data_IF_036782216424
#
_entry.id   IF_036782216424
#
_cell.length_a   1.000
_cell.length_b   1.000
_cell.length_c   1.000
_cell.angle_alpha   90.00
_cell.angle_beta   90.00
_cell.angle_gamma   90.00
#
_symmetry.space_group_name_H-M   'P 1'
#
loop_
_entity.id
_entity.type
_entity.pdbx_description
1 polymer ?
#
# COMPACT_ATOMS: atom_id res chain seq x y z
N UNK A 1 -36.70 0.08 -0.93
CA UNK A 1 -36.46 0.65 -3.27
C UNK A 1 -36.00 -0.66 -3.49
N UNK A 2 -36.34 -1.14 -4.26
CA UNK A 2 -35.70 -2.54 -5.07
C UNK A 2 -34.14 -2.59 -5.91
N UNK A 3 -33.60 -3.22 -5.89
CA UNK A 3 -32.18 -3.02 -6.26
C UNK A 3 -32.06 -2.03 -7.89
N UNK A 4 -33.25 -2.78 -8.51
CA UNK A 4 -33.78 -2.03 -9.96
C UNK A 4 -33.48 -0.65 -9.51
N UNK A 5 -34.68 -0.23 -8.59
CA UNK A 5 -34.70 1.39 -8.57
C UNK A 5 -33.82 2.15 -8.01
N UNK A 6 -32.74 1.02 -7.08
CA UNK A 6 -31.49 2.13 -7.47
C UNK A 6 -30.63 1.93 -8.25
N UNK A 7 -30.28 1.14 -8.99
CA UNK A 7 -29.50 0.99 -10.04
C UNK A 7 -30.12 2.15 -11.33
N UNK A 8 -31.28 2.36 -11.38
CA UNK A 8 -31.57 3.08 -12.85
C UNK A 8 -31.34 4.32 -12.38
N UNK A 9 -31.84 5.06 -11.15
CA UNK A 9 -31.47 6.38 -10.55
C UNK A 9 -29.66 6.47 -10.44
N UNK A 10 -28.88 5.41 -10.62
CA UNK A 10 -27.33 5.71 -10.43
C UNK A 10 -26.94 5.82 -12.03
N UNK A 11 -28.01 5.32 -12.82
CA UNK A 11 -27.39 5.12 -14.39
C UNK A 11 -27.81 6.35 -14.76
N UNK A 12 -29.37 6.93 -14.20
CA UNK A 12 -29.79 8.36 -14.73
C UNK A 12 -28.71 9.80 -13.96
N UNK A 13 -28.19 9.34 -12.95
CA UNK A 13 -27.26 10.18 -12.34
C UNK A 13 -25.81 10.64 -13.28
N UNK A 14 -25.36 9.11 -13.96
CA UNK A 14 -24.01 9.06 -15.05
C UNK A 14 -25.00 9.63 -15.71
N UNK A 15 -25.80 9.56 -16.45
CA UNK A 15 -26.19 9.79 -18.06
C UNK A 15 -26.33 11.66 -17.90
N UNK A 16 -26.93 12.18 -16.84
CA UNK A 16 -27.17 13.76 -16.21
C UNK A 16 -25.37 14.39 -16.21
N UNK A 17 -24.62 13.80 -15.35
CA UNK A 17 -23.09 13.86 -15.82
C UNK A 17 -22.53 14.06 -16.66
N UNK A 18 -22.94 12.66 -17.90
CA UNK A 18 -22.31 12.81 -19.20
C UNK A 18 -23.01 14.01 -20.00
N UNK A 19 -24.20 14.46 -19.66
CA UNK A 19 -24.88 15.80 -20.76
C UNK A 19 -24.57 16.98 -20.01
N UNK A 20 -24.30 16.92 -19.66
CA UNK A 20 -23.36 18.44 -18.68
C UNK A 20 -21.83 18.19 -19.07
N UNK A 21 -21.18 17.04 -19.27
CA UNK A 21 -20.08 17.43 -19.89
C UNK A 21 -19.79 17.22 -21.06
N UNK A 22 -20.89 17.25 -21.55
CA UNK A 22 -20.63 17.22 -23.73
C UNK A 22 -21.68 18.67 -24.08
N UNK A 23 -22.36 19.11 -23.15
CA UNK A 23 -22.70 21.04 -23.27
C UNK A 23 -22.51 21.00 -21.93
N UNK A 24 -21.79 22.34 -21.22
CA UNK A 24 -21.74 23.47 -19.98
C UNK A 24 -23.00 23.93 -19.86
N UNK A 25 -24.05 24.05 -21.24
CA UNK A 25 -25.10 25.04 -21.28
C UNK A 25 -26.22 24.56 -21.06
N UNK A 26 -26.44 23.34 -20.88
CA UNK A 26 -27.66 22.18 -20.56
C UNK A 26 -27.77 22.21 -19.64
N UNK A 27 -29.00 22.71 -19.24
CA UNK A 27 -29.95 23.46 -17.62
C UNK A 27 -30.43 22.06 -17.22
N UNK A 28 -29.60 20.65 -17.55
CA UNK A 28 -30.46 19.89 -17.27
C UNK A 28 -29.47 19.19 -14.99
N UNK A 29 -30.83 19.12 -14.70
CA UNK A 29 -30.70 19.83 -12.78
C UNK A 29 -29.83 18.12 -12.59
N UNK A 30 -28.79 18.24 -11.48
CA UNK A 30 -28.58 17.30 -11.21
C UNK A 30 -29.52 17.35 -10.06
N UNK A 31 -29.74 16.25 -9.26
CA UNK A 31 -30.44 16.27 -8.01
C UNK A 31 -30.23 16.79 -6.51
N UNK A 32 -29.26 17.45 -7.00
CA UNK A 32 -28.61 18.72 -5.98
C UNK A 32 -29.26 20.24 -5.91
N UNK A 33 -30.04 20.32 -7.17
CA UNK A 33 -30.75 21.64 -7.23
C UNK A 33 -29.80 22.75 -7.35
N UNK A 34 -28.88 22.43 -8.08
CA UNK A 34 -27.66 23.44 -8.65
C UNK A 34 -28.14 23.39 -10.17
N UNK A 35 -28.35 24.66 -10.66
CA UNK A 35 -28.43 25.26 -11.83
C UNK A 35 -27.31 25.82 -12.80
N UNK A 36 -26.51 25.90 -11.67
CA UNK A 36 -24.91 26.52 -12.97
C UNK A 36 -23.71 25.49 -12.15
N UNK A 37 -22.88 25.33 -12.85
CA UNK A 37 -21.47 24.82 -12.51
C UNK A 37 -20.66 25.56 -12.93
N UNK A 38 -19.98 25.54 -12.09
CA UNK A 38 -18.70 27.09 -12.62
C UNK A 38 -17.51 25.82 -12.71
N UNK A 39 -16.93 26.10 -14.00
CA UNK A 39 -15.85 25.36 -14.56
C UNK A 39 -15.08 25.59 -14.31
N UNK A 40 -14.41 26.42 -13.12
CA UNK A 40 -13.50 26.49 -12.36
C UNK A 40 -12.55 24.72 -12.33
N UNK A 41 -11.21 24.57 -12.40
CA UNK A 41 -10.32 22.95 -12.69
C UNK A 41 -11.03 22.48 -11.09
N UNK A 42 -11.28 22.78 -10.01
CA UNK A 42 -11.84 22.42 -8.81
C UNK A 42 -12.86 21.75 -8.65
N UNK A 43 -13.64 22.03 -9.77
CA UNK A 43 -15.33 21.26 -9.83
C UNK A 43 -14.76 20.63 -10.89
N UNK A 44 -14.10 20.49 -11.85
CA UNK A 44 -13.98 19.39 -12.80
C UNK A 44 -13.23 18.13 -12.12
N UNK A 45 -12.15 18.34 -11.16
CA UNK A 45 -11.72 17.15 -10.01
C UNK A 45 -12.72 16.74 -9.55
N UNK A 46 -13.87 17.54 -8.64
CA UNK A 46 -15.00 16.51 -8.22
C UNK A 46 -15.98 16.11 -8.66
N UNK A 47 -16.13 16.34 -10.48
CA UNK A 47 -17.10 15.65 -11.43
C UNK A 47 -16.38 14.59 -11.54
N UNK A 48 -15.19 14.49 -11.97
CA UNK A 48 -14.43 13.27 -12.44
C UNK A 48 -13.96 12.35 -11.29
N UNK A 49 -14.23 12.79 -9.51
CA UNK A 49 -14.27 12.03 -8.12
C UNK A 49 -15.01 11.20 -8.01
N UNK A 50 -16.67 12.21 -8.53
CA UNK A 50 -17.93 11.46 -8.65
C UNK A 50 -18.15 10.52 -9.45
N UNK A 51 -17.54 10.51 -10.74
CA UNK A 51 -17.64 9.83 -12.25
C UNK A 51 -16.70 7.90 -11.85
N UNK A 52 -15.85 8.18 -11.12
CA UNK A 52 -15.01 7.13 -10.85
C UNK A 52 -15.65 6.45 -9.61
N UNK A 53 -15.94 7.02 -8.52
CA UNK A 53 -17.02 6.56 -7.66
C UNK A 53 -18.40 5.82 -8.28
N UNK A 54 -19.04 6.12 -9.18
CA UNK A 54 -20.14 5.86 -9.65
C UNK A 54 -19.99 4.88 -10.30
N UNK A 55 -18.87 4.57 -11.41
CA UNK A 55 -17.86 3.46 -11.88
C UNK A 55 -17.45 2.16 -10.89
N UNK A 56 -16.89 2.50 -9.89
CA UNK A 56 -16.72 1.52 -8.64
C UNK A 56 -17.96 0.63 -8.52
N UNK A 57 -19.04 1.61 -7.85
CA UNK A 57 -20.30 1.22 -7.44
C UNK A 57 -21.23 0.32 -8.63
N UNK A 58 -21.07 0.73 -9.72
CA UNK A 58 -21.13 -0.23 -11.16
C UNK A 58 -20.65 -1.41 -11.10
N UNK A 59 -19.77 -1.63 -11.02
CA UNK A 59 -18.37 -2.46 -10.94
C UNK A 59 -18.94 -4.05 -9.92
N UNK A 60 -18.73 -3.01 -8.59
CA UNK A 60 -19.29 -4.33 -6.87
C UNK A 60 -20.85 -4.26 -7.67
N UNK A 61 -21.93 -3.71 -8.14
CA UNK A 61 -23.07 -4.12 -8.69
C UNK A 61 -22.97 -5.47 -9.58
N UNK A 62 -22.72 -5.48 -10.44
CA UNK A 62 -22.06 -6.13 -11.54
C UNK A 62 -21.23 -7.49 -10.88
N UNK A 63 -20.22 -7.22 -9.91
CA UNK A 63 -20.11 -8.53 -9.40
C UNK A 63 -21.44 -8.88 -8.35
N UNK A 64 -21.86 -8.04 -7.52
CA UNK A 64 -22.73 -8.43 -6.59
C UNK A 64 -24.02 -9.44 -7.24
N UNK A 65 -24.39 -9.12 -8.75
CA UNK A 65 -25.23 -9.83 -9.49
C UNK A 65 -24.68 -11.03 -10.46
N UNK A 66 -23.30 -11.61 -10.43
CA UNK A 66 -23.07 -12.56 -11.46
C UNK A 66 -23.33 -12.19 -12.52
N UNK A 67 -22.97 -10.82 -12.93
CA UNK A 67 -22.89 -10.74 -14.76
C UNK A 67 -21.55 -10.70 -15.41
N UNK A 68 -21.59 -12.11 -15.68
CA UNK A 68 -19.90 -12.90 -16.69
C UNK A 68 -20.16 -11.84 -17.85
N UNK A 69 -19.04 -10.83 -17.86
CA UNK A 69 -18.52 -10.53 -19.13
C UNK A 69 -17.36 -11.68 -19.78
N UNK A 70 -17.73 -12.07 -20.97
CA UNK A 70 -16.03 -12.56 -21.85
C UNK A 70 -15.37 -11.75 -21.91
N UNK A 71 -14.72 -11.55 -20.68
CA UNK A 71 -12.78 -10.59 -21.19
C UNK A 71 -12.09 -10.28 -20.48
N UNK A 72 -12.85 -10.09 -19.28
CA UNK A 72 -11.27 -10.05 -17.68
C UNK A 72 -12.04 -11.22 -16.83
N UNK A 73 -11.20 -12.33 -16.04
CA UNK A 73 -10.45 -12.90 -15.08
C UNK A 73 -10.12 -13.88 -14.95
N UNK A 74 -9.30 -14.65 -15.22
CA UNK A 74 -8.10 -15.96 -14.98
C UNK A 74 -6.89 -15.41 -14.19
N UNK A 75 -6.14 -15.72 -13.13
CA UNK A 75 -6.85 -17.59 -12.74
C UNK A 75 -7.36 -18.29 -11.70
N UNK A 76 -8.38 -18.77 -12.09
CA UNK A 76 -8.91 -20.11 -10.77
C UNK A 76 -9.42 -19.72 -9.48
N UNK A 77 -10.12 -20.61 -9.66
CA UNK A 77 -11.25 -21.44 -8.76
C UNK A 77 -11.91 -20.48 -7.75
N UNK A 78 -13.41 -20.65 -7.84
CA UNK A 78 -14.38 -21.52 -7.52
C UNK A 78 -15.11 -22.41 -8.30
N UNK A 79 -14.57 -22.91 -8.41
CA UNK A 79 -15.81 -24.48 -8.51
C UNK A 79 -16.28 -24.32 -7.86
N UNK A 80 -17.66 -24.03 -8.07
CA UNK A 80 -19.02 -25.19 -7.13
C UNK A 80 -20.04 -24.76 -8.17
N UNK A 81 -20.63 -26.08 -8.67
CA UNK A 81 -21.55 -26.07 -9.50
C UNK A 81 -23.17 -25.30 -9.52
N UNK A 82 -23.45 -25.39 -10.82
CA UNK A 82 -25.70 -25.08 -10.82
C UNK A 82 -25.90 -23.90 -10.83
N UNK A 83 -26.13 -23.48 -12.33
CA UNK A 83 -27.58 -22.54 -13.04
C UNK A 83 -28.28 -22.04 -11.95
N UNK A 84 -27.57 -20.68 -12.11
CA UNK A 84 -29.00 -19.24 -12.12
C UNK A 84 -27.99 -18.58 -13.66
N UNK A 85 -28.77 -19.00 -14.52
CA UNK A 85 -28.62 -18.06 -16.04
C UNK A 85 -29.90 -16.62 -15.89
N UNK A 86 -30.12 -15.83 -15.19
CA UNK A 86 -31.58 -15.10 -15.87
C UNK A 86 -30.66 -14.12 -16.79
N UNK A 87 -31.29 -14.95 -17.96
CA UNK A 87 -31.49 -14.28 -19.39
C UNK A 87 -32.63 -13.49 -19.62
N UNK A 88 -33.28 -12.51 -19.07
CA UNK A 88 -34.37 -11.85 -19.48
C UNK A 88 -34.05 -10.96 -20.51
N UNK A 89 -35.00 -10.64 -21.59
CA UNK A 89 -34.90 -9.56 -22.63
C UNK A 89 -34.42 -8.23 -21.91
N UNK A 90 -34.71 -8.00 -20.63
CA UNK A 90 -35.08 -6.40 -20.34
C UNK A 90 -33.41 -6.71 -19.73
N UNK A 91 -32.85 -8.09 -19.29
CA UNK A 91 -31.37 -7.46 -18.74
C UNK A 91 -30.25 -7.34 -20.48
N UNK A 92 -30.52 -8.29 -21.08
CA UNK A 92 -30.15 -8.24 -22.51
C UNK A 92 -30.20 -6.12 -23.28
N UNK A 93 -31.33 -6.22 -23.19
CA UNK A 93 -31.25 -4.60 -23.60
C UNK A 93 -30.42 -3.37 -22.32
N UNK A 94 -30.60 -3.99 -21.38
CA UNK A 94 -30.03 -3.12 -20.19
C UNK A 94 -27.98 -3.43 -20.71
N UNK A 95 -27.63 -4.84 -21.21
CA UNK A 95 -26.12 -4.64 -20.87
C UNK A 95 -25.40 -4.16 -21.93
N UNK A 96 -26.58 -3.80 -23.22
CA UNK A 96 -26.57 -3.23 -24.58
C UNK A 96 -26.25 -1.79 -24.26
N UNK A 97 -27.09 -0.98 -23.64
CA UNK A 97 -27.27 0.59 -23.08
C UNK A 97 -25.73 0.36 -22.35
N UNK A 98 -25.72 -0.42 -21.15
CA UNK A 98 -24.51 -0.32 -20.46
C UNK A 98 -23.06 -0.09 -21.00
N UNK A 99 -22.80 -0.78 -22.11
CA UNK A 99 -21.93 -1.32 -22.75
C UNK A 99 -21.42 0.36 -23.49
N UNK A 100 -22.41 0.49 -24.21
CA UNK A 100 -22.63 1.90 -24.92
C UNK A 100 -22.62 3.04 -24.00
N UNK A 101 -22.87 3.04 -23.07
CA UNK A 101 -22.54 4.30 -21.74
C UNK A 101 -21.11 4.27 -21.37
N UNK A 102 -20.66 3.38 -21.60
CA UNK A 102 -19.05 2.72 -21.13
C UNK A 102 -18.10 3.40 -22.02
N UNK A 103 -18.47 2.88 -23.42
CA UNK A 103 -17.53 3.30 -24.92
C UNK A 103 -17.65 4.85 -24.86
N UNK A 104 -18.87 5.69 -24.53
CA UNK A 104 -18.97 7.12 -24.39
C UNK A 104 -18.48 7.92 -23.52
N UNK A 105 -18.00 7.69 -22.13
CA UNK A 105 -17.15 7.63 -21.33
C UNK A 105 -16.12 7.91 -21.22
N UNK A 106 -15.41 7.07 -21.76
CA UNK A 106 -13.55 6.36 -22.00
C UNK A 106 -13.05 7.29 -22.47
N UNK A 107 -13.30 7.85 -23.36
CA UNK A 107 -12.57 9.79 -23.98
C UNK A 107 -12.55 10.94 -22.65
N UNK A 108 -13.65 10.71 -21.68
CA UNK A 108 -13.66 11.81 -20.53
C UNK A 108 -13.12 11.05 -19.09
N UNK A 109 -13.00 10.01 -19.29
CA UNK A 109 -12.19 9.03 -18.38
C UNK A 109 -10.54 9.37 -18.66
N UNK A 110 -10.18 10.49 -18.97
CA UNK A 110 -8.62 10.66 -18.86
C UNK A 110 -7.94 10.53 -17.57
N UNK A 111 -8.54 8.98 -16.87
CA UNK A 111 -7.07 8.38 -16.01
C UNK A 111 -5.88 9.09 -16.80
N UNK A 112 -5.12 9.81 -15.75
CA UNK A 112 -4.14 10.17 -15.81
C UNK A 112 -3.86 8.32 -16.00
N UNK A 113 -3.43 8.27 -17.07
CA UNK A 113 -2.11 7.06 -17.50
C UNK A 113 -0.83 8.16 -17.81
N UNK A 114 -0.99 8.77 -16.43
CA UNK A 114 0.54 8.54 -15.66
C UNK A 114 1.20 6.69 -15.88
N UNK A 115 1.49 7.06 -17.51
CA UNK A 115 2.60 5.77 -18.04
C UNK A 115 4.02 5.85 -16.21
N UNK A 116 3.34 5.23 -15.42
CA UNK A 116 3.92 5.03 -14.17
C UNK A 116 4.48 3.43 -15.17
N UNK A 117 5.85 3.43 -15.49
CA UNK A 117 6.18 2.28 -15.52
C UNK A 117 6.34 1.42 -14.32
N UNK A 118 4.87 0.63 -14.15
CA UNK A 118 5.47 -0.51 -12.91
C UNK A 118 6.41 -1.28 -13.25
N UNK A 119 7.05 -0.40 -12.64
CA UNK A 119 9.21 -1.34 -12.34
C UNK A 119 8.37 -2.10 -11.65
N UNK A 120 8.27 -3.63 -12.21
CA UNK A 120 8.04 -4.87 -11.16
C UNK A 120 9.62 -5.09 -10.71
N UNK A 121 9.74 -4.65 -9.72
CA UNK A 121 11.12 -5.14 -9.82
C UNK A 121 11.31 -6.71 -8.37
N UNK A 122 11.82 -7.75 -9.02
CA UNK A 122 12.07 -8.76 -7.93
C UNK A 122 13.25 -8.92 -7.55
N UNK A 123 13.85 -9.11 -6.40
CA UNK A 123 14.93 -9.22 -5.95
C UNK A 123 15.70 -10.59 -6.43
N UNK A 124 17.34 -10.01 -7.20
CA UNK A 124 17.79 -11.36 -7.84
C UNK A 124 18.74 -11.87 -6.21
N UNK A 125 18.23 -12.63 -5.31
CA UNK A 125 18.43 -13.02 -3.88
C UNK A 125 17.88 -14.15 -3.77
N UNK A 126 18.63 -15.36 -3.09
CA UNK A 126 17.77 -16.93 -2.71
C UNK A 126 16.60 -16.98 -2.04
N UNK A 127 15.88 -17.33 -2.52
CA UNK A 127 14.34 -16.87 -1.96
C UNK A 127 13.29 -18.18 -1.47
N UNK A 128 14.68 -19.24 -1.08
CA UNK A 128 14.18 -20.94 -0.83
C UNK A 128 13.65 -20.53 0.24
N UNK A 129 14.08 -19.68 1.17
CA UNK A 129 13.54 -19.78 2.79
C UNK A 129 12.48 -19.55 2.38
N UNK A 130 11.97 -18.75 1.85
CA UNK A 130 10.33 -18.04 1.55
C UNK A 130 9.33 -18.48 0.92
N UNK A 131 9.95 -19.89 0.74
CA UNK A 131 8.84 -20.70 -0.59
C UNK A 131 7.65 -21.01 0.00
N UNK A 132 6.29 -21.13 -0.70
CA UNK A 132 4.80 -21.49 -0.04
C UNK A 132 5.71 -23.16 0.02
N UNK A 133 4.72 -23.27 1.43
CA UNK A 133 5.12 -24.56 2.19
C UNK A 133 5.79 -24.70 3.10
N UNK A 134 7.17 -23.17 3.15
CA UNK A 134 7.80 -23.39 4.15
C UNK A 134 7.06 -23.65 5.32
N UNK A 135 7.85 -24.20 6.44
CA UNK A 135 7.17 -24.30 7.95
C UNK A 135 7.77 -23.75 8.72
N UNK A 136 7.40 -22.91 10.17
CA UNK A 136 8.38 -22.61 11.08
C UNK A 136 7.65 -22.71 11.97
N UNK A 137 8.13 -23.06 13.65
CA UNK A 137 7.78 -23.54 15.02
C UNK A 137 6.85 -22.35 15.40
N UNK A 138 7.65 -21.25 15.34
CA UNK A 138 7.16 -19.61 16.18
C UNK A 138 6.97 -18.95 14.82
N UNK A 139 6.16 -17.42 15.12
CA UNK A 139 6.24 -16.70 14.23
C UNK A 139 7.78 -15.64 14.56
N UNK A 140 8.44 -15.89 15.77
CA UNK A 140 9.73 -15.07 15.73
C UNK A 140 10.24 -15.52 15.05
N UNK A 141 10.78 -17.15 14.76
CA UNK A 141 11.69 -17.84 13.79
C UNK A 141 11.67 -17.32 12.35
N UNK A 142 10.00 -17.25 12.09
CA UNK A 142 9.80 -16.74 10.86
C UNK A 142 10.01 -15.15 10.40
N UNK A 143 9.65 -14.39 11.54
CA UNK A 143 10.27 -12.47 11.24
C UNK A 143 11.38 -12.66 11.13
N UNK A 144 12.36 -13.26 11.74
CA UNK A 144 14.09 -13.25 11.52
C UNK A 144 14.41 -13.85 10.28
N UNK A 145 14.33 -15.05 9.93
CA UNK A 145 14.30 -15.24 8.68
C UNK A 145 13.45 -14.56 7.28
N UNK A 146 12.44 -13.87 7.20
CA UNK A 146 11.77 -12.72 6.31
C UNK A 146 13.08 -11.46 6.62
N UNK A 147 13.29 -11.21 7.68
CA UNK A 147 14.08 -9.18 8.15
C UNK A 147 15.34 -10.37 7.32
N UNK A 148 16.22 -10.84 7.60
CA UNK A 148 17.50 -11.32 7.04
C UNK A 148 17.00 -11.37 5.54
N UNK A 149 15.82 -11.91 4.93
CA UNK A 149 15.35 -12.13 3.21
C UNK A 149 15.81 -10.44 2.92
N UNK A 150 14.65 -10.04 3.89
CA UNK A 150 14.38 -8.48 3.33
C UNK A 150 15.40 -7.51 3.31
N UNK A 151 16.77 -7.71 4.24
CA UNK A 151 17.59 -7.20 4.22
C UNK A 151 18.90 -7.26 3.25
N UNK A 152 18.66 -8.70 2.37
CA UNK A 152 19.54 -9.12 1.79
C UNK A 152 18.93 -8.89 0.42
N UNK A 153 17.42 -8.40 0.18
CA UNK A 153 17.31 -7.95 -0.72
C UNK A 153 17.11 -5.95 -1.12
N UNK A 154 17.38 -5.60 -0.07
CA UNK A 154 17.03 -3.84 -0.09
C UNK A 154 15.86 -3.34 0.45
N UNK A 155 15.02 -4.54 1.23
CA UNK A 155 13.85 -3.75 2.18
C UNK A 155 13.68 -4.24 3.30
N UNK A 156 13.32 -3.18 4.24
CA UNK A 156 12.50 -3.40 5.63
C UNK A 156 11.08 -4.22 5.50
N UNK A 157 10.77 -5.27 6.61
CA UNK A 157 9.59 -5.70 6.70
C UNK A 157 8.73 -4.68 7.45
N UNK A 158 7.39 -5.26 7.46
CA UNK A 158 6.43 -4.47 8.49
C UNK A 158 5.03 -5.53 9.02
N UNK A 159 5.11 -5.62 10.30
CA UNK A 159 3.86 -6.87 10.21
C UNK A 159 2.51 -6.17 9.08
N UNK A 160 1.72 -7.09 9.13
CA UNK A 160 0.43 -6.75 7.86
C UNK A 160 -0.52 -7.16 8.92
N UNK A 161 -1.48 -7.14 8.07
CA UNK A 161 -3.12 -7.61 8.78
C UNK A 161 -2.45 -9.10 9.24
N UNK A 162 -3.18 -9.25 10.27
CA UNK A 162 -2.81 -10.28 11.45
C UNK A 162 -4.41 -10.81 12.06
N UNK A 163 -4.31 -12.36 13.01
CA UNK A 163 -5.35 -12.81 13.61
C UNK A 163 -4.45 -13.57 14.13
N UNK A 164 -4.55 -12.88 15.37
CA UNK A 164 -4.09 -14.15 16.50
C UNK A 164 -4.19 -15.75 16.31
N UNK A 165 -3.52 -16.43 16.30
CA UNK A 165 -3.51 -18.01 15.93
C UNK A 165 -4.22 -18.57 14.73
N UNK A 166 -4.16 -17.52 13.57
CA UNK A 166 -4.56 -17.90 12.49
C UNK A 166 -3.62 -17.86 11.35
N UNK A 167 -3.72 -16.32 11.26
CA UNK A 167 -2.61 -15.71 10.12
C UNK A 167 -1.73 -14.52 10.86
N UNK A 168 -0.50 -14.75 10.01
CA UNK A 168 0.33 -13.42 10.01
C UNK A 168 0.59 -12.80 8.82
N UNK A 169 0.41 -11.34 8.13
CA UNK A 169 1.42 -11.16 7.26
C UNK A 169 2.74 -10.05 7.48
N UNK A 170 3.57 -10.68 6.84
CA UNK A 170 4.63 -9.83 6.83
C UNK A 170 4.99 -9.06 5.42
N UNK A 171 5.17 -7.59 5.29
CA UNK A 171 4.73 -6.84 4.11
C UNK A 171 5.93 -5.89 4.04
N UNK A 172 6.49 -5.15 2.89
CA UNK A 172 7.11 -4.34 2.73
C UNK A 172 6.94 -2.82 3.36
N UNK A 173 8.06 -2.27 4.35
CA UNK A 173 7.42 -1.29 4.65
C UNK A 173 7.11 0.45 4.08
N UNK A 174 7.71 0.05 2.61
CA UNK A 174 6.82 0.82 1.89
C UNK A 174 5.36 0.19 0.97
N UNK A 175 4.61 -0.45 2.15
CA UNK A 175 3.38 -0.86 1.30
C UNK A 175 2.26 0.67 2.51
N UNK A 176 1.60 0.62 1.27
CA UNK A 176 0.10 1.68 1.84
C UNK A 176 0.52 2.50 1.37
N UNK A 177 -0.80 3.70 1.37
CA UNK A 177 -0.25 5.04 0.69
C UNK A 177 -0.24 6.26 1.79
N UNK A 178 0.52 6.80 1.80
CA UNK A 178 1.25 8.33 2.70
C UNK A 178 -0.85 8.81 3.11
N UNK A 179 -0.80 8.88 4.58
CA UNK A 179 -1.78 9.41 4.84
C UNK A 179 -0.91 10.47 5.46
N UNK A 180 -1.86 11.87 5.31
CA UNK A 180 -1.21 12.73 5.54
C UNK A 180 -1.92 13.51 6.75
N UNK A 181 -1.38 13.78 7.61
CA UNK A 181 -2.10 14.12 8.83
C UNK A 181 -2.56 15.34 8.95
N UNK A 182 -3.93 16.18 9.09
CA UNK A 182 -3.91 17.70 9.63
C UNK A 182 -3.12 17.86 10.64
N UNK A 183 -2.09 18.73 10.38
CA UNK A 183 -2.06 19.31 11.49
C UNK A 183 -2.14 20.64 11.60
N UNK A 184 -2.60 21.13 13.10
CA UNK A 184 -3.14 22.67 12.99
C UNK A 184 -2.03 23.73 12.60
N UNK A 185 -0.91 23.24 12.89
CA UNK A 185 0.25 24.19 13.04
C UNK A 185 1.41 23.47 11.62
N UNK A 186 1.33 23.67 10.84
CA UNK A 186 2.21 23.62 9.68
C UNK A 186 3.72 23.70 9.69
N UNK A 187 4.08 24.73 10.79
CA UNK A 187 6.16 25.06 11.33
C UNK A 187 6.19 24.11 11.77
N UNK A 188 5.55 23.13 12.84
CA UNK A 188 5.93 21.75 13.41
C UNK A 188 5.65 20.58 12.95
N UNK A 189 5.68 20.34 11.72
CA UNK A 189 5.65 19.54 10.44
C UNK A 189 7.15 19.34 10.13
N UNK A 190 7.84 18.53 10.43
CA UNK A 190 9.18 17.47 10.25
C UNK A 190 8.60 17.73 8.67
N UNK A 191 9.43 18.29 7.78
CA UNK A 191 9.88 17.89 6.68
C UNK A 191 10.49 16.29 6.00
N UNK A 192 9.97 15.73 6.42
CA UNK A 192 10.28 13.69 6.11
C UNK A 192 9.65 13.48 5.43
N UNK A 193 9.93 12.99 3.96
CA UNK A 193 9.75 11.93 2.81
C UNK A 193 8.92 11.01 3.09
N UNK A 194 7.43 10.42 2.94
CA UNK A 194 7.02 9.30 3.64
C UNK A 194 7.46 7.73 2.95
N UNK A 195 8.06 6.98 3.76
CA UNK A 195 8.46 5.75 3.41
C UNK A 195 6.97 4.78 2.10
N UNK A 196 5.77 5.35 2.55
CA UNK A 196 5.45 4.40 1.64
C UNK A 196 4.86 5.11 0.21
N UNK A 197 5.23 3.79 -0.69
CA UNK A 197 4.86 3.97 -1.83
C UNK A 197 4.10 2.73 -2.86
N UNK A 198 3.19 2.48 -1.93
CA UNK A 198 1.97 1.63 -2.27
C UNK A 198 2.04 0.14 -2.91
N UNK A 199 3.65 -0.24 -2.41
CA UNK A 199 4.65 -1.88 -2.02
C UNK A 199 3.42 -2.38 -2.13
N UNK A 200 2.96 -3.47 -2.77
CA UNK A 200 2.49 -4.76 -3.09
C UNK A 200 3.14 -6.73 -2.41
N UNK A 201 4.43 -6.16 -2.15
CA UNK A 201 5.34 -7.20 -1.52
C UNK A 201 4.78 -7.54 -0.53
N UNK A 202 4.47 -8.62 -0.29
CA UNK A 202 4.21 -9.45 1.14
C UNK A 202 4.06 -11.07 1.37
N UNK A 203 3.98 -11.65 2.25
CA UNK A 203 4.37 -13.22 2.05
C UNK A 203 3.13 -13.39 3.92
N UNK A 204 2.06 -14.65 3.64
CA UNK A 204 1.50 -14.75 4.39
C UNK A 204 1.53 -15.85 4.79
N UNK A 205 1.94 -15.56 6.11
CA UNK A 205 1.86 -17.34 7.22
C UNK A 205 0.51 -17.82 7.93
N UNK A 206 -0.22 -18.82 7.62
CA UNK A 206 -1.02 -19.62 8.25
C UNK A 206 -0.67 -20.26 9.43
N UNK A 207 -1.74 -20.73 10.46
CA UNK A 207 -0.95 -21.57 11.66
C UNK A 207 -2.21 -22.77 11.13
N UNK A 208 -1.48 -24.05 10.89
CA UNK A 208 -1.71 -24.98 10.26
C UNK A 208 -0.55 -26.10 12.05
N UNK A 209 -2.04 -26.30 12.77
CA UNK A 209 -1.71 -27.57 13.65
C UNK A 209 -0.78 -26.50 14.91
N UNK A 210 0.62 -26.81 15.09
CA UNK A 210 1.08 -26.23 15.57
C UNK A 210 2.35 -25.27 14.91
N UNK A 211 2.50 -25.29 13.58
CA UNK A 211 3.26 -24.86 12.83
C UNK A 211 2.94 -23.94 12.03
N UNK A 212 3.41 -22.81 11.09
CA UNK A 212 3.07 -21.72 10.40
C UNK A 212 3.69 -22.07 9.86
N UNK A 213 2.36 -22.31 8.76
CA UNK A 213 3.10 -22.13 7.04
C UNK A 213 2.72 -21.27 5.95
N UNK A 214 3.85 -20.96 5.23
CA UNK A 214 3.65 -19.91 4.51
C UNK A 214 2.54 -20.19 3.32
N UNK A 215 1.89 -19.50 2.78
CA UNK A 215 0.22 -19.87 2.27
C UNK A 215 0.12 -19.19 0.76
N UNK A 216 1.29 -17.95 1.13
CA UNK A 216 0.84 -16.53 0.14
C UNK A 216 2.04 -15.89 0.47
N UNK A 217 2.80 -15.82 -0.94
CA UNK A 217 3.80 -14.82 -1.73
C UNK A 217 3.79 -14.49 -2.73
N UNK A 218 4.70 -12.80 -2.41
CA UNK A 218 4.02 -11.71 -3.38
C UNK A 218 5.82 -11.48 -3.40
N UNK A 219 6.60 -11.40 -4.01
CA UNK A 219 7.89 -10.84 -4.33
C UNK A 219 7.77 -9.39 -5.00
N UNK A 220 7.22 -8.95 -5.33
CA UNK A 220 7.63 -8.21 -6.39
C UNK A 220 7.18 -7.04 -5.73
N UNK A 221 8.39 -5.73 -6.10
CA UNK A 221 8.29 -4.29 -5.48
C UNK A 221 8.22 -3.77 -6.57
N UNK A 222 7.38 -2.51 -6.26
CA UNK A 222 6.68 -1.14 -7.14
C UNK A 222 7.32 -0.03 -6.76
N UNK A 223 8.72 -0.23 -6.33
CA UNK A 223 9.32 0.91 -5.70
C UNK A 223 11.01 0.51 -6.22
N UNK A 224 11.86 0.67 -6.07
CA UNK A 224 13.43 0.78 -5.99
C UNK A 224 13.66 0.25 -4.94
N UNK A 225 14.47 -0.73 -4.93
CA UNK A 225 15.03 -1.46 -3.16
C UNK A 225 16.07 -0.31 -2.94
N UNK A 226 16.47 -0.46 -1.41
CA UNK A 226 17.41 0.15 -1.22
C UNK A 226 19.41 -0.50 -1.20
N UNK A 227 20.14 -0.10 -1.44
CA UNK A 227 21.61 -0.53 -1.31
C UNK A 227 21.54 -1.22 -0.02
N UNK A 228 22.67 -2.16 0.21
CA UNK A 228 22.59 -2.92 1.47
C UNK A 228 23.54 -1.66 2.49
N UNK A 229 23.79 -0.61 2.15
CA UNK A 229 24.68 0.07 3.21
C UNK A 229 23.86 1.21 3.23
N UNK A 230 22.64 1.31 2.55
CA UNK A 230 21.49 2.49 2.93
C UNK A 230 20.59 1.73 3.54
N UNK A 231 20.02 0.35 3.57
CA UNK A 231 19.37 -0.58 4.13
C UNK A 231 19.87 -0.62 6.05
N UNK A 232 21.46 -0.91 6.13
CA UNK A 232 21.82 -0.69 7.52
C UNK A 232 21.35 0.71 7.97
N UNK A 233 21.40 1.67 7.45
CA UNK A 233 21.03 3.35 7.88
C UNK A 233 20.02 3.80 7.74
N UNK A 234 18.89 2.35 7.89
CA UNK A 234 17.71 2.85 8.08
C UNK A 234 17.28 2.56 9.38
N UNK A 235 16.37 3.62 9.75
CA UNK A 235 16.14 3.88 11.74
C UNK A 235 15.66 2.21 12.25
N UNK A 236 15.13 1.09 11.52
CA UNK A 236 15.22 -0.07 12.27
C UNK A 236 15.91 -0.72 12.08
N UNK A 237 17.52 -0.20 11.38
CA UNK A 237 18.14 -0.85 11.42
C UNK A 237 19.51 -0.78 12.20
N UNK A 238 19.38 0.54 12.55
CA UNK A 238 20.70 1.26 13.84
C UNK A 238 20.16 1.11 14.85
N UNK A 239 21.12 0.52 15.40
CA UNK A 239 21.25 0.81 16.83
C UNK A 239 22.63 0.40 17.86
N UNK A 240 22.70 0.69 18.69
CA UNK A 240 24.17 0.55 19.36
C UNK A 240 23.90 -0.47 20.40
N UNK A 241 24.36 -1.34 20.07
CA UNK A 241 24.85 -3.09 21.26
C UNK A 241 24.80 -2.28 22.53
N UNK A 242 24.58 -2.99 23.53
CA UNK A 242 24.58 -2.54 24.71
C UNK A 242 25.73 -2.58 25.25
N UNK A 243 26.89 -3.28 25.27
CA UNK A 243 28.01 -3.18 25.18
C UNK A 243 28.94 -2.07 24.68
N UNK A 244 28.46 -1.33 23.60
CA UNK A 244 28.81 -0.05 23.22
C UNK A 244 28.27 0.86 24.00
N UNK A 245 27.05 1.02 24.16
CA UNK A 245 26.58 1.82 25.37
C UNK A 245 26.97 1.86 26.01
N UNK A 246 27.45 1.44 26.72
CA UNK A 246 27.96 1.18 28.35
C UNK A 246 29.80 1.80 28.09
N UNK A 247 30.28 1.18 27.20
CA UNK A 247 31.29 1.79 26.83
C UNK A 247 31.61 3.29 26.12
N UNK A 248 30.46 3.66 25.61
CA UNK A 248 30.60 4.99 25.00
C UNK A 248 30.16 5.97 26.50
N UNK A 249 29.05 5.54 27.40
CA UNK A 249 29.50 6.46 29.02
C UNK A 249 30.40 6.45 29.42
N UNK A 250 31.21 5.37 29.46
CA UNK A 250 31.98 5.42 30.45
C UNK A 250 33.25 5.93 30.09
N UNK A 251 33.73 6.04 28.50
CA UNK A 251 34.44 6.95 28.01
C UNK A 251 34.35 8.60 27.44
N UNK A 252 32.82 8.59 27.44
CA UNK A 252 32.15 10.11 27.68
C UNK A 252 32.21 10.58 29.11
N UNK A 253 32.24 10.09 30.44
CA UNK A 253 31.95 10.45 31.31
C UNK A 253 33.98 10.50 31.90
N UNK A 254 35.01 9.96 31.11
CA UNK A 254 36.61 10.43 31.14
C UNK A 254 36.37 11.97 30.68
N UNK A 255 35.76 12.34 30.21
CA UNK A 255 35.86 13.69 29.19
C UNK A 255 36.14 13.66 27.59
N UNK A 256 36.27 12.31 26.68
CA UNK A 256 35.77 12.12 25.59
C UNK A 256 34.96 12.63 24.91
N UNK A 257 35.31 13.33 24.10
CA UNK A 257 34.39 14.07 23.03
C UNK A 257 33.87 12.46 22.21
N UNK A 258 32.49 13.00 22.14
CA UNK A 258 31.97 11.97 21.10
C UNK A 258 31.87 11.30 19.89
N UNK A 259 32.78 12.57 19.42
CA UNK A 259 33.22 12.21 17.48
C UNK A 259 34.90 11.15 17.47
N UNK A 260 35.30 11.52 19.11
CA UNK A 260 36.61 10.68 19.34
C UNK A 260 35.83 9.30 19.64
N UNK A 261 34.78 9.12 20.34
CA UNK A 261 34.34 7.58 20.65
C UNK A 261 33.94 6.99 19.39
N UNK A 262 32.69 7.92 18.76
CA UNK A 262 32.38 7.25 17.28
C UNK A 262 33.35 6.36 16.36
N UNK A 263 34.40 7.37 16.18
CA UNK A 263 35.85 7.01 15.45
C UNK A 263 36.45 5.96 15.91
N UNK A 264 36.49 5.73 17.42
CA UNK A 264 36.84 4.67 17.69
C UNK A 264 36.15 3.29 17.63
N UNK A 265 35.09 3.27 18.20
CA UNK A 265 33.67 2.56 17.44
C UNK A 265 33.80 1.87 16.01
N UNK A 266 33.83 3.06 14.95
CA UNK A 266 33.90 2.84 13.47
C UNK A 266 35.14 2.23 13.53
N UNK A 267 36.34 2.39 13.62
CA UNK A 267 37.60 1.52 13.83
C UNK A 267 37.85 0.26 13.81
N UNK A 268 36.79 0.19 15.19
CA UNK A 268 36.82 -1.61 15.64
C UNK A 268 35.58 -2.40 15.26
N UNK A 269 34.57 -1.37 14.30
CA UNK A 269 33.28 -2.55 13.89
C UNK A 269 33.59 -2.43 12.42
N UNK A 270 34.09 -1.56 11.95
CA UNK A 270 34.48 -0.72 10.29
C UNK A 270 32.71 -1.17 10.36
N UNK A 271 32.13 -1.74 9.13
CA UNK A 271 30.83 -1.99 8.63
C UNK A 271 29.47 -2.41 9.45
N UNK A 272 30.15 -3.18 10.39
CA UNK A 272 29.32 -3.84 11.49
C UNK A 272 28.78 -2.37 12.26
N UNK A 273 29.35 -1.53 12.28
CA UNK A 273 28.60 -0.12 12.89
C UNK A 273 28.06 0.54 12.17
N UNK A 274 26.61 0.15 12.53
CA UNK A 274 25.12 0.89 11.68
C UNK A 274 24.59 2.21 12.04
N UNK A 275 24.52 2.75 13.31
CA UNK A 275 24.56 3.91 13.84
C UNK A 275 25.47 5.05 13.25
N UNK A 276 24.51 6.26 13.36
CA UNK A 276 25.44 7.17 12.70
C UNK A 276 25.70 8.04 14.12
N UNK A 277 27.28 9.13 13.93
CA UNK A 277 27.68 9.81 15.29
C UNK A 277 26.10 10.64 15.78
N UNK A 278 25.26 10.88 15.33
CA UNK A 278 24.14 11.54 15.73
C UNK A 278 23.05 10.71 16.63
N UNK A 279 23.28 9.63 16.37
CA UNK A 279 22.72 8.41 17.17
C UNK A 279 23.06 8.05 18.53
N UNK A 280 24.45 7.86 18.55
CA UNK A 280 25.33 8.00 19.76
C UNK A 280 25.30 9.37 20.56
N UNK A 281 25.26 10.49 19.86
CA UNK A 281 25.07 12.06 20.56
C UNK A 281 23.63 11.98 21.31
N UNK A 282 22.96 11.75 20.51
CA UNK A 282 21.21 11.66 21.08
C UNK A 282 21.41 10.47 22.34
N UNK A 283 22.13 9.11 21.93
CA UNK A 283 21.87 8.33 23.40
C UNK A 283 22.32 8.96 24.92
N UNK A 284 23.59 9.35 24.37
CA UNK A 284 24.68 9.76 25.21
C UNK A 284 23.71 11.13 26.26
N UNK A 285 23.15 11.87 25.19
CA UNK A 285 22.37 13.15 25.90
C UNK A 285 21.03 12.74 26.65
N UNK A 286 20.49 12.07 26.35
CA UNK A 286 19.35 10.98 26.74
C UNK A 286 19.71 10.23 27.84
N UNK A 287 20.75 9.74 28.32
CA UNK A 287 21.76 9.15 29.50
C UNK A 287 21.61 10.12 30.24
N UNK A 288 22.30 11.53 30.12
CA UNK A 288 22.80 12.30 30.68
C UNK A 288 21.09 13.03 31.92
N UNK A 289 20.28 13.04 30.74
CA UNK A 289 19.04 13.54 31.48
C UNK A 289 18.52 12.58 32.00
N UNK A 290 18.55 11.16 31.98
CA UNK A 290 17.75 10.37 33.35
C UNK A 290 18.85 9.81 34.20
N UNK A 291 19.96 10.46 34.92
CA UNK A 291 21.41 10.57 35.49
C UNK A 291 21.45 11.36 36.52
#
# INVERSE_FOLDING_TARGET
>A
MTSAQALTSIIDNVNNLISILRDPNDNTTLRTGKTYLDLSKPEYEKMSRHLSEASRALNKIAYDYKVISPGLLTPSILKLEDDIKISTPQTTTFMSSFQDIKEEVKPFMKTKEHKEHKHHIEPNVDNECINIGNTFKTLEEAADVFEEYARKCGFNICKGNSKRDVYQEFACSARGKVRMRKIPDQSKQRNRKSIKKMCKCHVILRKKDDDWVITTRKLHHTHELLSIDEIKKTAKNRFIPDEFKLKAIELHSKGEAPAKIQYEFESELGERCTWSMKDLYNMLYRYKSDA
#
